data_IF_981824204629
#
_entry.id   IF_981824204629
#
_cell.length_a   1.000
_cell.length_b   1.000
_cell.length_c   1.000
_cell.angle_alpha   90.00
_cell.angle_beta   90.00
_cell.angle_gamma   90.00
#
_symmetry.space_group_name_H-M   'P 1'
#
loop_
_entity.id
_entity.type
_entity.pdbx_description
1 polymer ?
#
# COMPACT_ATOMS: atom_id res chain seq x y z
N UNK A 1 -15.63 3.95 9.55
CA UNK A 1 -14.40 3.45 9.44
C UNK A 1 -13.78 3.26 10.46
N UNK A 2 -12.54 2.86 10.62
CA UNK A 2 -11.25 2.13 11.68
C UNK A 2 -10.19 2.28 10.99
N UNK A 3 -9.41 3.37 12.04
CA UNK A 3 -8.07 3.37 11.27
C UNK A 3 -7.43 1.63 11.10
N UNK A 4 -6.17 1.45 10.48
CA UNK A 4 -5.62 0.83 10.60
C UNK A 4 -4.89 0.65 11.97
N UNK A 5 -3.81 -0.45 12.00
CA UNK A 5 -4.05 -0.26 13.66
C UNK A 5 -2.38 -0.08 13.56
N UNK A 6 -2.02 0.67 14.68
CA UNK A 6 -0.48 1.43 14.45
C UNK A 6 0.60 -0.09 14.82
N UNK A 7 0.22 -0.97 15.50
CA UNK A 7 1.21 -2.41 15.38
C UNK A 7 0.94 -2.58 14.07
N UNK A 8 1.84 -3.29 14.13
CA UNK A 8 2.37 -4.66 12.74
C UNK A 8 2.20 -5.74 13.14
N UNK A 9 1.66 -6.80 12.43
CA UNK A 9 2.09 -8.68 12.60
C UNK A 9 3.33 -8.70 11.91
N UNK A 10 3.49 -8.03 11.06
CA UNK A 10 4.89 -8.31 10.68
C UNK A 10 6.32 -7.84 11.12
N UNK A 11 7.31 -8.38 11.31
CA UNK A 11 8.80 -8.11 11.79
C UNK A 11 9.06 -6.75 11.07
N UNK A 12 9.62 -5.74 12.07
CA UNK A 12 10.40 -4.38 11.63
C UNK A 12 11.07 -4.50 10.42
N UNK A 13 11.18 -4.34 8.91
CA UNK A 13 12.17 -4.33 8.37
C UNK A 13 12.77 -2.97 7.95
N UNK A 14 14.09 -2.44 7.86
CA UNK A 14 13.88 -1.00 7.70
C UNK A 14 14.84 -0.81 6.63
N UNK A 15 13.72 -0.89 5.39
CA UNK A 15 13.60 -0.58 4.49
C UNK A 15 14.70 -1.12 3.27
N UNK A 16 15.12 -2.46 3.73
CA UNK A 16 16.41 -2.72 2.74
C UNK A 16 15.58 -4.05 1.47
N UNK A 17 15.29 -3.47 0.93
CA UNK A 17 14.64 -3.97 -0.22
C UNK A 17 15.02 -3.34 -1.91
N UNK A 18 15.01 -4.21 -2.69
CA UNK A 18 15.72 -3.79 -3.88
C UNK A 18 14.73 -2.79 -4.69
N UNK A 19 13.86 -2.74 -4.51
CA UNK A 19 12.89 -1.84 -4.74
C UNK A 19 11.62 -1.51 -4.30
N UNK A 20 10.33 -0.58 -4.79
CA UNK A 20 9.54 -0.24 -3.61
C UNK A 20 8.33 -1.36 -4.08
N UNK A 21 8.10 -1.84 -5.07
CA UNK A 21 7.53 -2.96 -5.11
C UNK A 21 7.86 -4.04 -3.95
N UNK A 22 9.02 -4.63 -3.53
CA UNK A 22 9.06 -5.56 -2.87
C UNK A 22 8.67 -5.07 -1.25
N UNK A 23 9.41 -3.32 -1.36
CA UNK A 23 8.91 -2.87 -0.07
C UNK A 23 7.42 -3.01 0.23
N UNK A 24 6.39 -2.30 -0.07
CA UNK A 24 5.30 -2.93 -0.88
C UNK A 24 4.23 -4.47 -0.64
N UNK A 25 4.75 -5.29 -1.59
CA UNK A 25 4.55 -6.73 -0.96
C UNK A 25 4.95 -7.19 0.14
N UNK A 26 5.94 -6.89 0.93
CA UNK A 26 6.77 -7.31 2.48
C UNK A 26 5.11 -6.47 3.20
N UNK A 27 5.16 -5.50 3.14
CA UNK A 27 4.49 -4.51 3.88
C UNK A 27 2.72 -4.95 3.58
N UNK A 28 2.31 -5.41 2.69
CA UNK A 28 0.81 -5.70 2.35
C UNK A 28 0.63 -7.51 3.17
N UNK A 29 2.19 -8.07 3.70
CA UNK A 29 2.07 -9.10 4.20
C UNK A 29 1.16 -8.85 6.48
N UNK A 30 1.32 -7.40 6.55
CA UNK A 30 0.55 -7.01 7.56
C UNK A 30 -0.42 -6.44 7.71
N UNK A 31 -0.97 -5.90 8.41
CA UNK A 31 -2.40 -5.00 8.98
C UNK A 31 -2.42 -3.76 9.06
N UNK A 32 -1.29 -3.20 8.44
CA UNK A 32 -1.21 -1.59 8.62
C UNK A 32 -0.90 -0.86 7.44
N UNK A 33 -1.48 -0.08 6.87
CA UNK A 33 -1.78 0.97 5.86
C UNK A 33 -1.59 2.59 6.05
N UNK A 34 -2.28 3.31 5.34
CA UNK A 34 -2.93 4.68 5.23
C UNK A 34 -4.14 5.17 5.83
N UNK A 35 -4.03 5.90 6.45
CA UNK A 35 -5.15 6.67 6.86
C UNK A 35 -5.57 8.06 6.84
N UNK A 36 -6.30 8.85 5.84
CA UNK A 36 -6.57 10.06 5.10
C UNK A 36 -7.63 10.18 6.06
N UNK A 37 -7.06 11.49 6.95
CA UNK A 37 -7.96 12.23 7.59
C UNK A 37 -8.32 13.75 7.01
N UNK A 38 -9.17 14.29 7.34
CA UNK A 38 -10.08 15.73 7.07
C UNK A 38 -9.65 16.86 7.64
N UNK A 39 -9.53 18.17 7.21
CA UNK A 39 -9.42 19.15 8.03
C UNK A 39 -9.65 19.55 9.97
N UNK A 40 -10.82 18.47 9.96
CA UNK A 40 -11.40 18.19 11.02
C UNK A 40 -10.80 17.61 11.83
N UNK A 41 -9.95 16.37 11.32
CA UNK A 41 -9.17 15.26 12.23
C UNK A 41 -10.26 14.23 11.88
N UNK A 42 -11.25 13.81 10.81
CA UNK A 42 -12.58 12.76 10.76
C UNK A 42 -11.53 11.89 10.08
N UNK A 43 -11.56 10.47 10.33
CA UNK A 43 -11.18 9.80 9.26
C UNK A 43 -12.22 9.57 7.81
N UNK A 44 -11.15 10.10 6.56
CA UNK A 44 -12.22 10.24 5.68
C UNK A 44 -12.02 8.58 4.16
N UNK A 45 -10.64 8.01 4.90
CA UNK A 45 -10.14 6.76 4.07
C UNK A 45 -9.44 5.97 4.68
N UNK A 46 -9.65 5.00 4.60
CA UNK A 46 -8.71 3.48 5.62
C UNK A 46 -8.02 2.68 3.87
N UNK A 47 -6.49 2.76 3.94
CA UNK A 47 -6.10 2.09 2.74
C UNK A 47 -4.77 0.98 3.22
N UNK A 48 -5.51 -0.12 3.32
CA UNK A 48 -5.07 -1.05 4.01
C UNK A 48 -3.42 -1.66 2.87
N UNK A 49 -2.05 -2.35 3.33
CA UNK A 49 -1.24 -2.48 2.44
C UNK A 49 -1.43 -3.21 1.46
N UNK A 50 -2.16 -4.03 1.85
CA UNK A 50 -2.88 -5.19 1.21
C UNK A 50 -3.71 -4.93 -0.35
N UNK A 51 -4.95 -4.02 0.12
CA UNK A 51 -5.57 -3.31 -0.14
C UNK A 51 -4.82 -2.45 -1.54
N UNK A 52 -3.85 -1.74 -1.30
CA UNK A 52 -2.79 -0.43 -1.69
C UNK A 52 -2.22 -1.49 -3.07
N UNK A 53 -1.96 -2.60 -3.01
CA UNK A 53 -0.92 -3.42 -3.49
C UNK A 53 -1.89 -4.67 -5.26
N UNK A 54 -3.18 -4.98 -4.17
CA UNK A 54 -4.32 -5.26 -5.29
C UNK A 54 -4.53 -4.41 -6.05
N UNK A 55 -4.88 -3.11 -5.85
CA UNK A 55 -5.04 -1.94 -6.83
C UNK A 55 -3.90 -1.65 -7.68
N UNK A 56 -2.82 -1.39 -6.92
CA UNK A 56 -1.33 -1.39 -7.78
C UNK A 56 -1.30 -2.27 -8.94
N UNK A 57 -1.29 -3.76 -8.52
CA UNK A 57 -1.16 -4.69 -9.10
C UNK A 57 -2.52 -4.54 -10.69
N UNK A 58 -3.44 -4.38 -10.29
CA UNK A 58 -4.88 -4.27 -11.31
C UNK A 58 -4.52 -2.69 -12.36
N UNK A 59 -3.96 -1.76 -11.48
CA UNK A 59 -3.12 -0.67 -12.28
C UNK A 59 -2.66 -0.68 -13.20
N UNK A 60 -1.18 -1.35 -12.77
CA UNK A 60 -0.34 -1.86 -13.46
C UNK A 60 -0.57 -3.05 -14.68
N UNK A 61 -1.27 -3.94 -14.70
CA UNK A 61 -2.13 -4.20 -16.02
C UNK A 61 -2.26 -3.77 -17.01
N UNK A 62 -3.68 -2.71 -16.46
CA UNK A 62 -3.79 -2.17 -17.17
C UNK A 62 -3.24 -1.15 -17.91
N UNK A 63 -2.24 0.00 -17.23
CA UNK A 63 -1.09 0.18 -17.94
C UNK A 63 -0.18 -0.38 -19.28
N UNK A 64 -0.10 -1.23 -18.45
CA UNK A 64 0.91 -2.46 -19.64
C UNK A 64 -0.03 -2.96 -20.73
N UNK A 65 -1.28 -2.46 -20.92
CA UNK A 65 -2.25 -3.09 -22.10
C UNK A 65 -2.38 -2.21 -22.77
N UNK A 66 -1.82 -0.66 -22.31
CA UNK A 66 -2.17 0.42 -23.35
C UNK A 66 -0.72 0.22 -24.20
N UNK A 67 0.51 -0.60 -23.79
CA UNK A 67 1.53 -0.41 -24.94
C UNK A 67 2.31 -0.03 -24.65
N UNK A 68 2.90 0.85 -23.19
CA UNK A 68 3.37 1.89 -22.82
C UNK A 68 4.94 0.92 -23.01
N UNK A 69 5.91 1.80 -23.38
CA UNK A 69 7.77 0.83 -23.31
C UNK A 69 7.65 1.57 -21.91
N UNK A 70 9.31 0.25 -21.16
CA UNK A 70 9.29 0.99 -19.92
C UNK A 70 10.19 1.57 -20.45
N UNK A 71 10.64 2.88 -19.64
CA UNK A 71 11.09 4.21 -19.30
C UNK A 71 12.72 3.63 -19.11
#
# INVERSE_FOLDING_TARGET
>A
MKPTPTENTVPLRPGDFANLSQALDYAARGVTGCNFYTGKGELSAVVPYEELREQAQTLARRLQSLGLLRG
#
